data_IF_891735665986
#
_entry.id   IF_891735665986
#
_cell.length_a   1.000
_cell.length_b   1.000
_cell.length_c   1.000
_cell.angle_alpha   90.00
_cell.angle_beta   90.00
_cell.angle_gamma   90.00
#
_symmetry.space_group_name_H-M   'P 1'
#
loop_
_entity.id
_entity.type
_entity.pdbx_description
1 polymer ?
#
# COMPACT_ATOMS: atom_id res chain seq x y z
N UNK A 1 -20.94 -22.82 37.50
CA UNK A 1 -21.21 -23.95 35.86
C UNK A 1 -22.01 -23.09 34.74
N UNK A 2 -21.26 -21.89 33.95
CA UNK A 2 -20.99 -21.77 32.87
C UNK A 2 -21.89 -22.13 31.83
N UNK A 3 -22.11 -20.97 30.99
CA UNK A 3 -23.02 -21.24 29.75
C UNK A 3 -23.01 -19.62 28.77
N UNK A 4 -21.80 -18.91 28.81
CA UNK A 4 -22.01 -17.42 27.55
C UNK A 4 -23.28 -17.85 26.80
N UNK A 5 -23.58 -16.21 27.43
CA UNK A 5 -24.70 -15.84 25.85
C UNK A 5 -23.27 -14.77 25.44
N UNK A 6 -23.14 -15.20 24.23
CA UNK A 6 -22.59 -14.08 22.75
C UNK A 6 -23.32 -13.02 22.86
N UNK A 7 -22.94 -11.81 23.13
CA UNK A 7 -23.22 -10.68 22.34
C UNK A 7 -22.69 -10.28 21.27
N UNK A 8 -23.89 -9.96 20.14
CA UNK A 8 -23.75 -9.87 18.85
C UNK A 8 -23.78 -8.02 19.16
N UNK A 9 -22.49 -7.25 18.90
CA UNK A 9 -22.61 -6.33 18.40
C UNK A 9 -23.20 -5.62 17.45
N UNK A 10 -25.07 -5.48 17.22
CA UNK A 10 -25.92 -4.96 16.48
C UNK A 10 -25.54 -3.20 17.19
N UNK A 11 -25.37 -2.31 16.03
CA UNK A 11 -26.06 -1.30 15.91
C UNK A 11 -25.55 0.02 17.37
N UNK A 12 -24.05 0.75 16.92
CA UNK A 12 -24.00 2.00 17.74
C UNK A 12 -23.96 3.25 16.35
N UNK A 13 -25.08 3.42 15.75
CA UNK A 13 -25.04 4.53 15.02
C UNK A 13 -24.55 5.79 15.69
N UNK A 14 -23.55 6.04 16.16
CA UNK A 14 -22.53 7.53 16.19
C UNK A 14 -22.27 8.09 14.50
N UNK A 15 -23.36 8.30 13.37
CA UNK A 15 -23.25 8.86 12.67
C UNK A 15 -23.16 10.47 12.54
N UNK A 16 -21.50 11.00 12.89
CA UNK A 16 -21.62 12.67 12.74
C UNK A 16 -22.41 13.17 11.43
N UNK A 17 -23.30 13.71 11.20
CA UNK A 17 -23.22 14.71 10.10
C UNK A 17 -22.15 15.81 9.73
N UNK A 18 -21.67 15.45 8.42
CA UNK A 18 -20.77 15.84 7.76
C UNK A 18 -21.41 17.70 8.10
N UNK A 19 -21.24 18.75 9.11
CA UNK A 19 -21.14 19.97 9.07
C UNK A 19 -19.87 20.77 7.90
N UNK A 20 -20.22 21.25 7.05
CA UNK A 20 -19.45 21.66 6.48
C UNK A 20 -19.04 23.70 6.73
N UNK A 21 -18.57 23.62 8.21
CA UNK A 21 -17.79 25.06 8.55
C UNK A 21 -16.25 24.71 8.69
N UNK A 22 -16.08 25.87 8.71
CA UNK A 22 -14.24 26.32 8.72
C UNK A 22 -13.64 26.18 9.86
N UNK A 23 -12.19 26.26 9.32
CA UNK A 23 -11.13 25.99 10.64
C UNK A 23 -11.24 27.02 11.48
N UNK A 24 -10.72 27.16 12.66
CA UNK A 24 -9.58 27.87 13.55
C UNK A 24 -8.73 27.13 14.51
N UNK A 25 -7.57 27.40 14.28
CA UNK A 25 -6.58 26.70 14.79
C UNK A 25 -6.52 26.35 16.14
N UNK A 26 -5.84 25.65 17.39
CA UNK A 26 -6.04 25.84 18.68
C UNK A 26 -4.76 25.26 18.95
N UNK A 27 -3.89 26.21 19.60
CA UNK A 27 -2.57 26.24 20.08
C UNK A 27 -2.25 25.28 20.91
N UNK A 28 -1.14 23.61 20.83
CA UNK A 28 -0.46 22.80 21.28
C UNK A 28 0.57 22.65 21.70
N UNK A 29 0.62 22.48 22.99
CA UNK A 29 2.04 22.70 23.95
C UNK A 29 2.58 20.79 23.90
N UNK A 30 3.69 21.45 23.50
CA UNK A 30 4.35 19.18 23.62
C UNK A 30 4.55 19.12 25.28
N UNK A 31 4.82 17.79 25.11
CA UNK A 31 5.19 16.69 26.11
C UNK A 31 5.23 15.20 25.46
N UNK A 32 6.56 14.97 26.07
CA UNK A 32 7.20 13.34 25.64
C UNK A 32 6.24 12.29 26.23
N UNK A 33 5.86 11.33 25.72
CA UNK A 33 5.64 9.98 27.01
C UNK A 33 6.39 8.78 25.74
N UNK A 34 6.73 8.02 26.69
CA UNK A 34 7.78 6.64 26.51
C UNK A 34 6.53 4.92 26.11
N UNK A 35 6.83 4.28 25.08
CA UNK A 35 6.04 3.29 24.69
C UNK A 35 5.88 1.77 25.65
N UNK A 36 4.64 1.55 25.83
CA UNK A 36 4.04 0.31 26.25
C UNK A 36 2.93 0.07 26.27
N UNK A 37 1.62 0.80 26.17
CA UNK A 37 0.70 0.66 27.15
C UNK A 37 -0.37 -0.25 26.36
N UNK A 38 -1.09 -0.58 26.84
CA UNK A 38 -2.67 -1.14 27.09
C UNK A 38 -3.72 -0.39 26.32
N UNK A 39 -4.32 0.09 25.83
CA UNK A 39 -5.37 1.02 24.94
C UNK A 39 -6.78 0.35 25.39
N UNK A 40 -7.79 1.27 26.29
CA UNK A 40 -9.15 1.15 26.60
C UNK A 40 -9.94 2.13 25.90
N UNK A 41 -11.09 1.12 25.16
CA UNK A 41 -11.94 1.96 24.69
C UNK A 41 -12.98 2.42 25.42
N UNK A 42 -13.51 4.09 26.08
CA UNK A 42 -14.69 4.36 26.68
C UNK A 42 -15.24 5.37 25.85
N UNK A 43 -17.10 5.62 26.10
CA UNK A 43 -17.30 6.46 25.55
C UNK A 43 -17.04 7.82 24.95
N UNK A 44 -15.99 8.45 26.20
CA UNK A 44 -15.31 9.95 25.82
C UNK A 44 -13.76 9.60 25.53
N UNK A 45 -13.78 8.54 24.72
CA UNK A 45 -12.14 8.71 24.37
C UNK A 45 -11.14 7.16 24.36
N UNK A 46 -10.74 7.67 23.57
CA UNK A 46 -9.11 6.19 23.79
C UNK A 46 -8.26 6.49 25.03
N UNK A 47 -7.95 5.89 25.61
CA UNK A 47 -6.83 5.86 26.87
C UNK A 47 -6.00 4.69 26.91
N UNK A 48 -4.51 5.14 26.76
CA UNK A 48 -3.44 4.61 26.95
C UNK A 48 -3.26 4.32 28.63
N UNK A 49 -3.46 3.03 29.16
CA UNK A 49 -2.93 2.63 30.02
C UNK A 49 -1.93 1.90 30.58
N UNK A 50 -0.65 2.61 30.73
CA UNK A 50 0.67 2.03 31.36
C UNK A 50 0.49 0.84 32.38
N UNK A 51 2.20 0.74 32.36
CA UNK A 51 2.06 -0.96 33.60
C UNK A 51 1.56 -0.80 35.09
N UNK A 52 1.48 0.27 35.53
CA UNK A 52 1.06 0.93 36.52
C UNK A 52 -0.72 1.09 37.03
N UNK A 53 -0.92 1.20 36.01
CA UNK A 53 -2.73 1.32 35.81
C UNK A 53 -3.02 2.63 35.46
N UNK A 54 -2.86 3.58 35.31
CA UNK A 54 -2.87 5.03 34.70
C UNK A 54 -2.94 5.24 33.58
N UNK A 55 -4.06 5.86 33.17
CA UNK A 55 -4.81 5.60 32.21
C UNK A 55 -4.75 7.44 31.82
N UNK A 56 -4.00 7.48 30.76
CA UNK A 56 -3.73 8.72 30.12
C UNK A 56 -4.70 8.76 28.75
N UNK A 57 -5.44 9.74 28.44
CA UNK A 57 -6.32 10.07 27.04
C UNK A 57 -5.51 10.28 26.02
N UNK A 58 -5.57 9.29 24.79
CA UNK A 58 -4.78 9.65 23.90
C UNK A 58 -5.23 11.05 22.66
N UNK A 59 -4.27 12.10 22.75
CA UNK A 59 -4.66 13.10 21.90
C UNK A 59 -5.23 12.58 19.99
N UNK A 60 -6.02 13.07 19.80
CA UNK A 60 -6.46 13.26 18.64
C UNK A 60 -5.45 13.76 17.70
N UNK A 61 -4.89 12.73 16.51
CA UNK A 61 -3.85 12.99 15.55
C UNK A 61 -4.90 13.94 14.49
N UNK A 62 -4.53 15.59 14.38
CA UNK A 62 -4.77 15.93 13.66
C UNK A 62 -4.02 15.71 11.84
N UNK A 63 -5.31 14.82 11.25
CA UNK A 63 -4.98 14.04 10.11
C UNK A 63 -5.01 15.10 9.14
N UNK A 64 -4.40 15.95 7.73
CA UNK A 64 -4.69 16.99 7.21
C UNK A 64 -4.64 15.94 5.59
N UNK A 65 -5.60 17.37 4.90
CA UNK A 65 -5.60 16.47 3.38
C UNK A 65 -4.30 15.76 2.89
N UNK A 66 -2.91 16.33 3.01
CA UNK A 66 -1.85 15.58 3.18
C UNK A 66 -1.37 14.38 3.25
N UNK A 67 -2.35 14.41 4.89
CA UNK A 67 -2.12 12.80 5.56
C UNK A 67 -3.23 11.90 5.21
N UNK A 68 -3.96 12.29 4.36
CA UNK A 68 -5.07 11.13 3.73
C UNK A 68 -5.75 11.74 2.76
N UNK A 69 -5.73 10.82 1.35
CA UNK A 69 -6.36 11.29 0.38
C UNK A 69 -8.32 10.73 0.57
N UNK A 70 -8.23 10.38 1.63
CA UNK A 70 -9.71 9.63 1.55
C UNK A 70 -10.75 10.78 2.51
N UNK A 71 -11.77 10.84 1.92
CA UNK A 71 -13.17 11.87 2.22
C UNK A 71 -13.18 12.63 3.50
N UNK A 72 -12.88 13.83 3.48
CA UNK A 72 -12.80 14.18 4.84
C UNK A 72 -13.79 13.72 5.75
N UNK A 73 -13.39 13.15 6.53
CA UNK A 73 -14.16 12.60 7.80
C UNK A 73 -14.05 10.90 7.31
N UNK A 74 -13.88 10.60 6.26
CA UNK A 74 -13.24 8.96 6.18
C UNK A 74 -12.22 8.02 7.52
N UNK A 75 -11.68 8.90 8.10
CA UNK A 75 -10.80 8.10 8.82
C UNK A 75 -10.93 8.21 10.76
N UNK A 76 -11.08 7.35 10.87
CA UNK A 76 -11.69 7.14 12.80
C UNK A 76 -10.27 7.88 13.45
N UNK A 77 -10.23 8.16 14.89
CA UNK A 77 -9.41 8.31 15.64
C UNK A 77 -8.68 7.15 15.75
N UNK A 78 -9.00 5.80 16.27
CA UNK A 78 -8.21 4.88 15.78
C UNK A 78 -7.45 4.01 14.23
N UNK A 79 -7.74 4.59 13.41
CA UNK A 79 -7.18 4.43 12.22
C UNK A 79 -6.10 5.67 12.00
N UNK A 80 -6.47 6.64 12.59
CA UNK A 80 -4.53 7.80 12.68
C UNK A 80 -3.92 7.12 13.79
N UNK A 81 -4.25 6.56 14.82
CA UNK A 81 -2.99 5.59 15.85
C UNK A 81 -2.34 4.75 14.75
N UNK A 82 -3.19 4.28 14.39
CA UNK A 82 -2.79 3.29 13.51
C UNK A 82 -1.66 3.90 12.18
N UNK A 83 -2.17 4.57 11.60
CA UNK A 83 -1.06 5.50 10.82
C UNK A 83 0.19 6.11 11.38
N UNK A 84 0.28 6.37 12.68
CA UNK A 84 0.77 7.04 13.07
C UNK A 84 2.26 6.15 13.91
N UNK A 85 1.70 4.73 14.22
CA UNK A 85 2.57 3.75 14.28
C UNK A 85 3.48 3.39 13.41
N UNK A 86 3.03 3.80 12.01
CA UNK A 86 3.82 3.27 10.80
C UNK A 86 4.54 4.68 10.31
N UNK A 87 5.67 4.78 10.93
CA UNK A 87 6.25 6.65 10.42
C UNK A 87 7.66 5.94 10.37
N UNK A 88 8.46 6.90 10.15
CA UNK A 88 10.07 7.35 9.55
C UNK A 88 10.63 6.96 10.50
N UNK A 89 10.12 7.69 12.26
CA UNK A 89 10.44 7.33 13.38
C UNK A 89 10.52 5.76 13.53
N UNK A 90 9.25 4.91 13.69
CA UNK A 90 9.44 3.83 13.99
C UNK A 90 10.40 3.12 13.19
N UNK A 91 10.54 2.98 11.47
CA UNK A 91 11.47 2.81 10.34
C UNK A 91 12.93 3.07 10.98
N UNK A 92 13.32 4.46 11.39
CA UNK A 92 14.68 4.63 11.42
C UNK A 92 15.36 4.07 13.20
N UNK A 93 14.17 3.60 14.13
CA UNK A 93 13.83 2.98 15.41
C UNK A 93 14.62 1.40 15.05
N UNK A 94 13.52 0.50 14.12
CA UNK A 94 13.69 -0.19 13.74
C UNK A 94 15.38 -0.76 13.21
N UNK A 95 15.91 0.30 12.85
CA UNK A 95 17.49 0.42 11.87
C UNK A 95 18.67 0.58 12.88
N UNK A 96 18.30 1.24 14.09
CA UNK A 96 19.05 1.65 15.24
C UNK A 96 19.22 0.38 15.92
N UNK A 97 18.01 -0.14 16.60
CA UNK A 97 17.83 -1.47 17.62
C UNK A 97 18.63 -2.97 16.60
N UNK A 98 18.14 -2.71 15.49
CA UNK A 98 18.59 -3.74 14.78
C UNK A 98 20.39 -3.85 14.29
N UNK A 99 20.81 -2.76 14.21
CA UNK A 99 22.34 -2.30 14.68
C UNK A 99 22.76 -2.67 15.79
N UNK A 100 22.37 -2.47 16.54
CA UNK A 100 22.56 -2.61 17.88
C UNK A 100 23.01 -4.00 18.19
N UNK A 101 22.00 -4.46 17.66
CA UNK A 101 21.65 -6.02 18.26
C UNK A 101 23.04 -7.10 16.82
N UNK A 102 23.13 -6.12 15.29
CA UNK A 102 24.35 -6.98 14.91
C UNK A 102 25.71 -6.70 15.36
N UNK A 103 25.96 -5.00 16.18
CA UNK A 103 27.55 -4.81 16.51
C UNK A 103 27.42 -5.51 18.36
N UNK A 104 26.33 -6.29 18.86
CA UNK A 104 26.60 -6.79 19.92
C UNK A 104 26.85 -8.06 19.60
N UNK A 105 26.78 -8.72 18.47
CA UNK A 105 26.86 -10.02 17.74
C UNK A 105 25.34 -10.73 18.23
N UNK A 106 24.51 -10.26 18.40
CA UNK A 106 23.08 -11.27 18.90
C UNK A 106 22.43 -10.82 16.91
N UNK A 107 22.91 -11.44 16.12
CA UNK A 107 22.48 -11.37 14.71
C UNK A 107 20.83 -12.28 14.64
N UNK A 108 20.85 -13.37 15.33
CA UNK A 108 20.20 -14.27 15.54
C UNK A 108 18.61 -13.48 16.05
N UNK A 109 19.28 -12.48 16.67
CA UNK A 109 18.13 -11.06 17.36
C UNK A 109 17.53 -10.31 16.39
N UNK A 110 18.23 -10.16 15.53
CA UNK A 110 18.54 -8.81 14.03
C UNK A 110 17.05 -9.31 13.32
N UNK A 111 16.21 -8.58 12.99
CA UNK A 111 15.54 -8.85 12.00
C UNK A 111 16.14 -8.51 10.63
N UNK A 112 15.75 -9.58 9.91
CA UNK A 112 15.95 -9.08 8.20
C UNK A 112 15.37 -7.93 7.31
N UNK A 113 15.89 -7.19 7.62
CA UNK A 113 15.17 -5.52 6.90
C UNK A 113 15.22 -5.76 5.16
N UNK A 114 13.89 -6.23 4.63
CA UNK A 114 13.69 -5.72 3.05
C UNK A 114 12.66 -4.92 3.32
N UNK A 115 13.19 -3.31 1.94
CA UNK A 115 12.40 -2.81 1.56
C UNK A 115 11.80 -2.81 0.26
N UNK A 116 10.43 -2.55 -0.05
CA UNK A 116 10.16 -2.38 -1.04
C UNK A 116 9.69 -0.70 -2.04
N UNK A 117 10.16 -0.94 -2.59
CA UNK A 117 10.50 0.82 -3.65
C UNK A 117 8.71 0.69 -4.71
N UNK A 118 7.75 1.12 -4.41
CA UNK A 118 7.18 1.59 -5.10
C UNK A 118 7.47 2.39 -6.44
N UNK A 119 7.35 2.54 -7.83
CA UNK A 119 7.36 3.66 -8.49
C UNK A 119 7.07 4.50 -8.53
N UNK A 120 5.85 5.19 -7.77
CA UNK A 120 5.43 6.37 -7.68
C UNK A 120 6.08 7.18 -6.63
N UNK A 121 6.55 6.66 -5.02
CA UNK A 121 7.38 7.84 -4.55
C UNK A 121 8.54 7.93 -5.33
N UNK A 122 9.46 6.69 -6.07
CA UNK A 122 10.75 7.15 -6.89
C UNK A 122 10.37 8.08 -7.60
N UNK A 123 9.52 8.19 -8.64
CA UNK A 123 9.21 9.81 -9.45
C UNK A 123 9.06 10.86 -9.15
N UNK A 124 8.14 10.41 -7.70
CA UNK A 124 7.62 11.92 -6.80
C UNK A 124 9.18 12.67 -6.36
N UNK A 125 10.13 11.65 -5.69
CA UNK A 125 11.26 12.04 -5.73
C UNK A 125 12.30 12.54 -6.65
N UNK A 126 12.07 11.47 -7.39
CA UNK A 126 12.71 12.26 -8.56
C UNK A 126 13.13 13.54 -9.08
N UNK A 127 11.63 13.90 -9.43
CA UNK A 127 11.35 15.22 -9.83
C UNK A 127 11.91 16.20 -8.78
N UNK A 128 11.40 15.79 -7.53
CA UNK A 128 11.85 16.99 -6.62
C UNK A 128 13.37 16.85 -6.30
N UNK A 129 14.48 15.98 -6.24
CA UNK A 129 15.65 15.87 -6.12
C UNK A 129 16.16 16.52 -7.60
N UNK A 130 15.10 16.61 -8.61
CA UNK A 130 15.83 17.17 -10.57
C UNK A 130 16.88 15.48 -10.94
N UNK A 131 16.78 14.61 -10.46
CA UNK A 131 17.53 12.98 -10.81
C UNK A 131 16.52 12.66 -12.10
N UNK A 132 17.22 12.09 -12.83
CA UNK A 132 16.76 10.52 -13.54
C UNK A 132 16.39 9.82 -12.83
N UNK A 133 14.82 9.43 -12.80
CA UNK A 133 14.29 8.08 -12.40
C UNK A 133 15.37 6.56 -11.66
N UNK A 134 16.26 6.53 -12.43
CA UNK A 134 17.39 5.65 -12.59
C UNK A 134 18.02 6.06 -11.33
N UNK A 135 18.55 7.01 -11.78
CA UNK A 135 19.49 7.66 -10.84
C UNK A 135 19.01 7.75 -9.24
N UNK A 136 17.62 8.71 -8.75
CA UNK A 136 16.81 8.05 -7.73
C UNK A 136 16.66 7.15 -7.09
N UNK A 137 16.47 5.93 -8.08
CA UNK A 137 16.11 4.43 -7.55
C UNK A 137 17.29 4.38 -6.84
N UNK A 138 18.91 4.34 -8.05
CA UNK A 138 19.79 3.85 -7.15
C UNK A 138 20.37 4.64 -5.84
N UNK A 139 20.24 6.00 -5.69
CA UNK A 139 20.66 6.82 -4.53
C UNK A 139 19.52 6.41 -3.32
N UNK A 140 18.18 6.44 -3.73
CA UNK A 140 17.68 5.79 -2.25
C UNK A 140 17.85 4.66 -2.33
N UNK A 141 18.46 3.07 -2.87
CA UNK A 141 18.71 2.27 -2.51
C UNK A 141 19.75 2.40 -1.92
N UNK A 142 20.91 3.00 -1.80
CA UNK A 142 22.27 3.46 -0.98
C UNK A 142 22.11 3.95 -0.24
N UNK A 143 21.36 4.58 0.31
CA UNK A 143 20.72 5.25 1.08
C UNK A 143 19.79 4.31 2.59
N UNK A 144 19.27 3.59 2.13
CA UNK A 144 18.41 2.54 2.69
C UNK A 144 19.29 1.17 3.57
N UNK A 145 20.50 1.41 2.70
CA UNK A 145 21.45 0.08 2.95
C UNK A 145 22.06 0.95 3.64
N UNK A 146 22.46 2.01 3.47
CA UNK A 146 23.08 3.08 4.28
C UNK A 146 22.66 2.89 5.98
N UNK A 147 21.52 2.78 6.13
CA UNK A 147 20.25 3.08 7.23
C UNK A 147 20.44 1.18 7.65
N UNK A 148 21.17 0.23 7.10
CA UNK A 148 20.88 -1.12 7.87
C UNK A 148 19.69 -2.19 6.82
N UNK A 149 19.35 -1.42 5.77
CA UNK A 149 18.30 -2.31 5.38
C UNK A 149 19.18 -3.61 4.28
N UNK A 150 19.02 -4.71 4.50
CA UNK A 150 19.72 -5.74 4.75
C UNK A 150 19.26 -6.14 2.79
N UNK A 151 18.28 -5.82 2.14
CA UNK A 151 17.38 -6.10 0.87
C UNK A 151 16.84 -5.02 0.70
N UNK A 152 16.97 -4.16 -0.73
CA UNK A 152 16.28 -3.32 -1.16
C UNK A 152 15.66 -3.89 -2.67
N UNK A 153 14.38 -3.54 -2.61
CA UNK A 153 13.96 -4.24 -4.04
C UNK A 153 12.48 -3.81 -4.55
N UNK A 154 12.77 -3.79 -6.24
CA UNK A 154 11.27 -2.57 -6.62
C UNK A 154 10.45 -3.61 -6.61
N UNK A 155 9.00 -2.96 -6.96
CA UNK A 155 7.65 -3.57 -6.94
C UNK A 155 7.17 -4.07 -8.01
N UNK A 156 7.78 -3.88 -9.37
CA UNK A 156 7.16 -4.07 -10.38
C UNK A 156 6.66 -5.87 -10.55
N UNK A 157 7.17 -6.98 -9.90
CA UNK A 157 6.73 -8.04 -9.61
C UNK A 157 5.31 -8.44 -9.44
N UNK A 158 5.07 -7.34 -8.22
CA UNK A 158 3.95 -7.47 -7.36
C UNK A 158 3.05 -6.92 -8.23
N UNK A 159 3.29 -5.86 -9.06
CA UNK A 159 2.07 -4.97 -9.93
C UNK A 159 1.93 -6.07 -10.98
N UNK A 160 3.03 -6.74 -11.73
CA UNK A 160 2.50 -7.91 -12.65
C UNK A 160 1.58 -8.86 -12.35
N UNK A 161 2.27 -9.23 -11.01
CA UNK A 161 1.21 -10.14 -10.37
C UNK A 161 -0.16 -9.72 -10.18
N UNK A 162 -0.57 -8.56 -9.57
CA UNK A 162 -2.31 -8.07 -9.51
C UNK A 162 -2.56 -8.03 -10.71
N UNK A 163 -2.17 -7.09 -12.25
CA UNK A 163 -2.31 -7.51 -13.03
C UNK A 163 -3.21 -8.35 -13.94
N UNK A 164 -2.37 -9.70 -13.53
CA UNK A 164 -2.59 -10.98 -13.81
C UNK A 164 -3.79 -11.65 -13.34
N UNK A 165 -3.57 -11.53 -12.20
CA UNK A 165 -4.78 -12.13 -11.57
C UNK A 165 -6.24 -11.30 -11.77
N UNK A 166 -5.79 -10.09 -11.61
CA UNK A 166 -7.30 -9.29 -11.86
C UNK A 166 -7.67 -9.30 -13.31
N UNK A 167 -6.70 -9.09 -14.59
CA UNK A 167 -7.24 -9.54 -15.79
C UNK A 167 -7.97 -11.29 -15.93
N UNK A 168 -7.54 -12.31 -15.38
CA UNK A 168 -7.83 -13.59 -15.31
C UNK A 168 -9.25 -13.93 -14.72
N UNK A 169 -9.64 -12.60 -13.29
CA UNK A 169 -10.73 -12.67 -12.46
C UNK A 169 -11.51 -12.09 -13.22
N UNK A 170 -11.46 -10.67 -14.19
CA UNK A 170 -12.50 -10.09 -15.41
C UNK A 170 -12.91 -11.08 -16.07
N UNK A 171 -12.30 -11.90 -16.81
CA UNK A 171 -12.40 -12.91 -17.59
C UNK A 171 -13.59 -13.60 -17.28
N UNK A 172 -13.11 -14.24 -15.59
CA UNK A 172 -13.72 -15.41 -15.27
C UNK A 172 -15.61 -14.56 -15.32
N UNK A 173 -15.24 -13.45 -14.60
CA UNK A 173 -17.27 -12.47 -14.13
C UNK A 173 -17.55 -12.59 -15.15
N UNK A 174 -16.86 -12.18 -16.15
CA UNK A 174 -17.63 -11.51 -17.79
C UNK A 174 -18.31 -13.14 -18.39
N UNK A 175 -17.41 -14.05 -18.38
CA UNK A 175 -17.81 -15.28 -18.92
C UNK A 175 -19.50 -15.91 -17.77
N UNK A 176 -19.17 -15.94 -16.43
CA UNK A 176 -20.41 -15.90 -15.33
C UNK A 176 -21.29 -15.17 -15.29
N UNK A 177 -21.05 -13.94 -15.74
CA UNK A 177 -22.36 -13.27 -16.23
C UNK A 177 -23.45 -13.47 -17.17
N UNK A 178 -22.31 -13.88 -18.30
CA UNK A 178 -23.79 -14.40 -19.50
C UNK A 178 -24.46 -15.53 -19.17
N UNK A 179 -24.33 -16.13 -18.11
CA UNK A 179 -24.78 -16.98 -17.23
C UNK A 179 -26.04 -16.32 -16.30
N UNK A 180 -26.16 -14.98 -16.33
CA UNK A 180 -27.11 -14.23 -15.18
C UNK A 180 -26.86 -14.23 -13.92
N UNK A 181 -25.29 -14.48 -13.23
CA UNK A 181 -24.73 -14.40 -12.36
C UNK A 181 -25.33 -13.30 -11.41
N UNK A 182 -24.75 -12.04 -12.20
CA UNK A 182 -24.97 -10.79 -12.15
C UNK A 182 -23.67 -10.41 -10.93
N UNK A 183 -22.61 -10.61 -11.73
CA UNK A 183 -21.20 -10.61 -10.65
C UNK A 183 -20.40 -8.88 -11.50
N UNK A 184 -21.10 -8.30 -12.65
CA UNK A 184 -20.31 -7.10 -13.05
C UNK A 184 -21.41 -6.18 -12.63
N UNK A 185 -20.39 -4.60 -12.58
CA UNK A 185 -19.26 -4.41 -13.13
C UNK A 185 -18.25 -5.06 -12.34
N UNK A 186 -16.82 -5.45 -12.52
CA UNK A 186 -15.94 -5.12 -11.62
C UNK A 186 -15.29 -3.89 -11.44
N UNK A 187 -14.70 -4.14 -10.02
CA UNK A 187 -14.72 -2.45 -9.69
C UNK A 187 -13.40 -2.74 -9.07
N UNK A 188 -12.25 -1.94 -8.85
CA UNK A 188 -10.35 -2.27 -8.58
C UNK A 188 -10.85 -2.32 -7.47
N UNK A 189 -10.10 -2.90 -6.38
CA UNK A 189 -9.68 -3.71 -5.61
C UNK A 189 -8.40 -2.68 -4.77
N UNK A 190 -7.35 -2.21 -6.00
CA UNK A 190 -5.76 -2.22 -5.80
C UNK A 190 -5.69 -0.72 -4.56
N UNK A 191 -6.61 0.33 -4.84
CA UNK A 191 -6.53 1.30 -3.71
C UNK A 191 -7.14 1.19 -2.67
N UNK A 192 -6.46 1.00 -1.62
CA UNK A 192 -6.95 0.95 -0.10
C UNK A 192 -7.96 2.23 0.44
N UNK A 193 -8.17 3.46 0.07
CA UNK A 193 -8.85 4.79 0.30
C UNK A 193 -10.20 4.36 -0.54
N UNK A 194 -10.12 3.90 -1.46
CA UNK A 194 -11.47 3.10 -2.83
C UNK A 194 -12.08 2.30 -1.39
N UNK A 195 -11.76 0.68 -1.71
CA UNK A 195 -11.79 0.41 -0.95
C UNK A 195 -12.49 0.29 1.17
N UNK A 196 -11.55 1.00 1.32
CA UNK A 196 -12.32 2.04 2.51
C UNK A 196 -13.38 2.60 2.58
N UNK A 197 -13.58 3.15 1.66
CA UNK A 197 -14.92 4.46 1.19
C UNK A 197 -16.06 3.15 0.44
N UNK A 198 -15.85 2.31 -0.10
CA UNK A 198 -16.86 1.06 -0.54
C UNK A 198 -17.13 0.89 0.74
N UNK A 199 -16.68 -0.08 1.87
CA UNK A 199 -16.70 -0.44 3.02
C UNK A 199 -17.94 0.22 3.58
N UNK A 200 -17.00 1.61 4.22
CA UNK A 200 -18.37 2.56 5.10
C UNK A 200 -19.50 3.15 4.64
N UNK A 201 -18.74 3.68 2.76
CA UNK A 201 -20.22 3.94 2.54
C UNK A 201 -21.43 3.05 1.65
N UNK A 202 -21.05 2.36 1.50
CA UNK A 202 -21.83 1.41 0.47
C UNK A 202 -22.42 0.58 0.92
N UNK A 203 -21.33 0.05 1.90
CA UNK A 203 -21.18 -1.91 2.35
C UNK A 203 -21.73 -2.70 1.38
N UNK A 204 -22.33 -3.80 1.66
CA UNK A 204 -22.92 -5.12 1.14
C UNK A 204 -23.18 -4.88 -0.61
N UNK A 205 -23.89 -3.52 -0.64
CA UNK A 205 -24.26 -3.01 -2.29
C UNK A 205 -22.85 -2.98 -3.41
N UNK A 206 -22.04 -2.55 -2.56
CA UNK A 206 -20.65 -2.50 -3.83
C UNK A 206 -19.36 -3.59 -3.68
N UNK A 207 -19.49 -4.25 -2.42
CA UNK A 207 -18.30 -5.21 -1.55
C UNK A 207 -18.57 -6.16 -2.91
N UNK A 208 -19.26 -7.16 -3.15
CA UNK A 208 -19.42 -8.00 -4.02
C UNK A 208 -18.82 -7.92 -5.52
N UNK A 209 -18.69 -6.63 -5.78
CA UNK A 209 -18.48 -6.39 -7.33
C UNK A 209 -16.59 -5.86 -7.17
N UNK A 210 -16.34 -5.60 -6.04
CA UNK A 210 -14.72 -5.32 -5.78
C UNK A 210 -14.32 -6.58 -5.97
N UNK A 211 -12.75 -6.34 -6.72
CA UNK A 211 -11.99 -7.65 -7.40
C UNK A 211 -11.36 -8.35 -6.09
N UNK A 212 -11.70 -9.67 -6.18
CA UNK A 212 -10.83 -10.12 -4.89
C UNK A 212 -9.31 -10.57 -4.94
N UNK A 213 -8.60 -9.76 -6.27
CA UNK A 213 -7.16 -9.66 -6.08
C UNK A 213 -7.10 -8.93 -5.19
N UNK A 214 -5.70 -9.24 -4.85
CA UNK A 214 -5.05 -8.36 -3.50
C UNK A 214 -4.29 -7.01 -4.04
N UNK A 215 -3.88 -6.16 -3.49
CA UNK A 215 -3.32 -4.72 -3.75
C UNK A 215 -2.02 -5.44 -4.54
N UNK A 216 -1.33 -4.94 -4.99
CA UNK A 216 0.22 -5.05 -5.45
C UNK A 216 1.83 -4.52 -3.82
N UNK A 217 0.79 -4.31 -2.85
CA UNK A 217 1.57 -4.13 -1.39
C UNK A 217 1.15 -5.25 -0.93
N UNK A 218 0.11 -6.11 -0.70
CA UNK A 218 0.30 -7.35 0.28
C UNK A 218 0.36 -8.49 -0.66
N UNK A 219 0.89 -8.30 -2.32
CA UNK A 219 1.15 -9.75 -3.03
C UNK A 219 2.67 -8.94 -2.72
N UNK A 220 3.30 -7.97 -2.63
CA UNK A 220 4.36 -7.70 -2.59
C UNK A 220 4.88 -8.65 -1.24
N UNK A 221 4.13 -8.33 0.06
CA UNK A 221 4.29 -8.89 1.44
C UNK A 221 4.19 -10.64 1.29
N UNK A 222 3.15 -10.67 0.67
CA UNK A 222 3.43 -12.49 0.38
C UNK A 222 4.13 -13.18 -0.33
N UNK A 223 4.99 -12.00 -1.42
CA UNK A 223 6.08 -12.63 -2.40
C UNK A 223 7.15 -12.66 -1.06
N UNK A 224 7.21 -11.20 -0.44
CA UNK A 224 8.69 -10.90 1.13
C UNK A 224 8.64 -12.26 2.06
N UNK A 225 7.46 -12.45 2.22
CA UNK A 225 7.38 -13.05 3.60
C UNK A 225 6.98 -14.91 3.31
N UNK A 226 6.92 -14.85 2.56
CA UNK A 226 6.87 -16.81 1.85
C UNK A 226 7.55 -16.71 0.98
N UNK A 227 8.07 -16.45 -0.19
CA UNK A 227 8.74 -16.81 -1.30
C UNK A 227 10.55 -16.61 -1.00
N UNK A 228 10.68 -15.36 -0.99
CA UNK A 228 12.14 -14.70 -0.89
C UNK A 228 12.86 -15.20 0.21
N UNK A 229 12.13 -15.30 1.74
CA UNK A 229 12.52 -15.73 2.98
C UNK A 229 13.10 -16.94 2.49
N UNK A 230 12.42 -17.90 2.25
CA UNK A 230 12.97 -18.72 1.73
C UNK A 230 14.42 -18.97 0.67
N UNK A 231 14.15 -18.78 -0.58
CA UNK A 231 15.12 -18.28 -1.69
C UNK A 231 16.27 -17.49 -1.80
N UNK A 232 16.52 -16.48 -0.68
CA UNK A 232 17.34 -15.83 -0.53
C UNK A 232 18.26 -16.39 0.53
N UNK A 233 17.85 -17.38 1.30
CA UNK A 233 19.15 -18.16 2.34
C UNK A 233 19.21 -16.99 3.74
N UNK A 234 18.05 -16.76 3.87
CA UNK A 234 17.67 -16.13 5.65
C UNK A 234 18.39 -16.93 6.26
N UNK A 235 19.48 -16.66 6.99
CA UNK A 235 19.53 -17.48 8.30
C UNK A 235 18.76 -17.77 9.32
N UNK A 236 18.26 -19.49 8.45
CA UNK A 236 17.82 -20.16 9.01
C UNK A 236 17.43 -19.37 10.62
N UNK A 237 16.18 -18.87 11.14
CA UNK A 237 15.21 -18.14 12.69
C UNK A 237 14.99 -16.88 12.22
N UNK A 238 15.65 -16.00 11.87
CA UNK A 238 15.82 -14.51 11.53
C UNK A 238 14.11 -14.10 11.26
N UNK A 239 13.06 -13.31 11.83
CA UNK A 239 12.25 -12.86 11.36
C UNK A 239 12.15 -11.38 10.18
N UNK A 240 11.44 -11.70 9.27
CA UNK A 240 11.81 -10.58 8.10
C UNK A 240 10.88 -9.48 8.62
N UNK A 241 11.17 -7.95 8.73
CA UNK A 241 10.92 -7.01 8.79
C UNK A 241 10.62 -6.14 7.31
N UNK A 242 9.63 -6.40 6.85
CA UNK A 242 8.94 -6.13 5.57
C UNK A 242 8.75 -4.56 5.52
N UNK A 243 9.22 -3.70 4.94
CA UNK A 243 8.66 -1.95 4.59
C UNK A 243 8.23 -2.06 3.61
N UNK A 244 7.47 -0.81 3.16
CA UNK A 244 6.94 -0.76 2.11
C UNK A 244 6.89 0.77 1.96
N UNK A 245 7.68 1.52 0.78
CA UNK A 245 7.55 2.65 0.45
C UNK A 245 6.52 2.74 -0.37
N UNK A 246 5.28 3.80 -0.16
CA UNK A 246 4.33 3.74 -0.45
C UNK A 246 4.08 5.78 -1.26
N UNK A 247 2.81 5.51 -2.04
CA UNK A 247 2.41 7.35 -2.95
C UNK A 247 1.34 7.81 -1.48
N UNK A 248 0.83 6.76 -0.48
CA UNK A 248 -0.18 6.99 -0.12
C UNK A 248 -0.36 6.89 1.22
N UNK A 249 -0.62 7.54 2.75
CA UNK A 249 -1.58 7.44 3.45
C UNK A 249 -1.83 5.68 4.13
N UNK A 250 -3.31 5.95 2.82
CA UNK A 250 -4.36 4.59 3.26
C UNK A 250 -3.56 3.20 3.07
N UNK A 251 -2.01 3.38 2.48
CA UNK A 251 -1.75 2.19 2.74
C UNK A 251 -1.03 1.40 3.64
N UNK A 252 -1.23 2.47 4.54
CA UNK A 252 -0.20 2.45 6.04
C UNK A 252 -1.65 1.68 6.66
N UNK A 253 -3.08 2.33 6.78
CA UNK A 253 -4.00 1.55 7.26
C UNK A 253 -4.18 0.18 6.68
N UNK A 254 -3.89 -0.38 5.26
CA UNK A 254 -3.99 -1.46 4.65
C UNK A 254 -3.49 -2.21 4.91
N UNK A 255 -2.03 -2.17 5.28
CA UNK A 255 -1.06 -2.75 6.40
C UNK A 255 -1.79 -3.30 7.52
N UNK A 256 -2.60 -2.33 8.06
CA UNK A 256 -2.75 -2.84 9.42
C UNK A 256 -3.66 -3.62 9.47
N UNK A 257 -4.75 -4.03 8.57
CA UNK A 257 -6.03 -4.82 8.23
C UNK A 257 -5.26 -5.89 9.04
N UNK A 258 -6.23 -7.14 9.71
CA UNK A 258 -6.37 -7.77 10.26
C UNK A 258 -6.02 -9.18 9.47
N UNK A 259 -6.78 -9.26 8.46
CA UNK A 259 -6.30 -9.98 7.13
C UNK A 259 -5.30 -10.19 6.82
N UNK A 260 -4.46 -9.58 6.98
CA UNK A 260 -2.82 -9.55 6.56
C UNK A 260 -2.12 -9.67 7.70
N UNK A 261 -2.18 -10.38 8.93
CA UNK A 261 -1.71 -10.85 9.99
C UNK A 261 -1.95 -11.80 10.23
N UNK A 262 -0.87 -12.96 9.78
CA UNK A 262 -0.48 -14.16 9.77
C UNK A 262 -0.37 -14.82 11.10
N UNK A 263 -1.42 -15.56 11.72
CA UNK A 263 -1.21 -16.12 13.64
C UNK A 263 0.03 -17.06 13.66
N UNK A 264 0.08 -17.80 12.78
CA UNK A 264 1.28 -19.07 12.66
C UNK A 264 2.49 -18.47 12.76
N UNK A 265 2.92 -16.97 12.12
CA UNK A 265 4.10 -16.64 12.22
C UNK A 265 4.69 -15.67 12.88
N UNK A 266 3.06 -15.03 13.39
CA UNK A 266 3.11 -13.53 14.32
C UNK A 266 3.14 -12.26 13.62
N UNK A 267 3.29 -12.35 12.19
CA UNK A 267 3.92 -11.41 11.39
C UNK A 267 2.74 -11.20 10.44
N UNK A 268 2.60 -9.64 9.79
CA UNK A 268 2.24 -9.11 8.87
C UNK A 268 3.20 -9.12 7.37
N UNK A 269 2.23 -8.92 6.60
CA UNK A 269 2.88 -9.44 4.95
C UNK A 269 3.03 -7.67 5.12
N UNK A 270 2.80 -7.16 5.36
CA UNK A 270 3.46 -5.38 5.81
C UNK A 270 3.87 -4.96 7.05
N UNK A 271 5.27 -5.06 7.52
CA UNK A 271 5.36 -4.19 8.86
C UNK A 271 4.92 -2.75 8.75
N UNK A 272 5.54 -2.05 7.99
CA UNK A 272 6.11 -0.63 8.43
C UNK A 272 5.45 -0.51 6.61
N UNK A 273 4.92 1.34 6.64
CA UNK A 273 4.27 1.73 5.31
C UNK A 273 5.46 2.92 5.05
N UNK A 274 6.25 3.43 4.67
CA UNK A 274 6.39 5.16 4.84
C UNK A 274 6.29 5.81 3.38
N UNK A 275 6.01 7.15 3.18
CA UNK A 275 5.59 8.05 2.06
C UNK A 275 6.96 8.37 1.65
N UNK A 276 6.69 9.18 0.31
CA UNK A 276 8.01 9.90 0.24
C UNK A 276 8.21 11.31 0.99
N UNK A 277 7.15 11.65 1.16
CA UNK A 277 7.20 12.84 2.56
C UNK A 277 8.02 12.29 3.63
N UNK A 278 8.12 11.09 3.68
CA UNK A 278 8.65 10.43 5.32
C UNK A 278 10.02 10.19 5.05
N UNK A 279 10.38 9.41 3.58
CA UNK A 279 11.60 9.77 3.42
C UNK A 279 12.21 10.92 2.95
N UNK A 280 11.52 11.85 3.40
CA UNK A 280 12.45 13.10 2.47
C UNK A 280 12.71 14.06 3.96
N UNK A 281 11.58 13.63 5.00
CA UNK A 281 12.13 13.56 6.41
C UNK A 281 13.55 13.42 7.04
N UNK A 282 13.37 12.35 6.70
CA UNK A 282 14.91 11.51 7.37
C UNK A 282 15.77 11.97 6.44
N UNK A 283 15.73 12.13 5.43
CA UNK A 283 17.19 13.02 4.61
C UNK A 283 17.36 14.38 4.98
N UNK A 284 16.40 15.02 5.31
CA UNK A 284 16.37 16.79 5.43
C UNK A 284 17.22 16.45 7.53
N UNK A 285 16.63 15.30 8.44
CA UNK A 285 17.03 14.66 9.78
C UNK A 285 18.46 14.62 9.79
N UNK A 286 18.90 14.13 8.70
CA UNK A 286 20.33 13.94 8.41
C UNK A 286 21.38 14.98 8.07
N UNK A 287 20.47 16.13 7.83
CA UNK A 287 20.72 17.20 6.62
C UNK A 287 21.79 16.82 5.46
N UNK A 288 21.13 15.69 4.86
CA UNK A 288 21.52 15.04 3.71
C UNK A 288 20.72 15.65 2.51
N UNK A 289 21.29 15.48 1.41
CA UNK A 289 20.50 15.91 0.27
C UNK A 289 20.87 14.03 -0.71
N UNK A 290 19.51 13.68 -1.27
CA UNK A 290 19.20 12.56 -1.67
C UNK A 290 20.79 12.70 -2.85
N UNK A 291 20.78 14.12 -3.49
CA UNK A 291 21.78 13.55 -4.66
C UNK A 291 22.69 13.45 -3.93
N UNK A 292 22.95 13.62 -3.21
CA UNK A 292 24.83 13.08 -2.19
C UNK A 292 24.55 11.96 -1.49
N UNK A 293 23.59 11.31 -1.61
CA UNK A 293 23.12 10.19 -0.89
C UNK A 293 24.17 9.07 -1.65
N UNK A 294 25.07 7.76 -0.97
CA UNK A 294 25.33 6.69 -1.69
C UNK A 294 24.71 5.90 -2.58
N UNK A 295 25.23 5.45 -3.86
CA UNK A 295 24.32 4.88 -4.74
C UNK A 295 24.70 3.38 -4.63
N UNK A 296 23.22 2.71 -4.22
CA UNK A 296 23.13 1.23 -4.68
C UNK A 296 22.54 0.34 -5.62
N UNK A 297 23.17 -1.01 -5.28
CA UNK A 297 22.07 -1.59 -6.48
C UNK A 297 21.07 -2.48 -5.87
N UNK A 298 19.72 -2.49 -6.07
CA UNK A 298 18.90 -3.48 -5.90
C UNK A 298 19.22 -4.86 -5.60
N UNK A 299 18.75 -5.16 -4.96
CA UNK A 299 18.22 -6.36 -4.92
C UNK A 299 17.20 -7.54 -5.24
N UNK A 300 17.52 -8.33 -6.80
CA UNK A 300 16.51 -8.31 -7.65
C UNK A 300 16.75 -10.66 -7.19
N UNK A 301 15.24 -10.67 -6.48
CA UNK A 301 15.43 -12.25 -6.07
C UNK A 301 14.99 -13.17 -6.92
N UNK A 302 13.97 -12.34 -7.72
CA UNK A 302 13.09 -12.86 -9.26
C UNK A 302 13.66 -12.66 -9.81
N UNK A 303 15.40 -12.55 -10.53
CA UNK A 303 15.80 -12.43 -11.98
C UNK A 303 17.36 -13.50 -11.68
N UNK A 304 17.19 -15.38 -12.36
CA UNK A 304 18.02 -15.65 -12.64
C UNK A 304 19.21 -14.90 -12.48
N UNK A 305 20.44 -15.18 -11.40
CA UNK A 305 21.84 -14.96 -11.77
C UNK A 305 22.69 -15.32 -12.95
N UNK A 306 21.83 -16.18 -13.95
CA UNK A 306 22.42 -16.89 -15.24
C UNK A 306 22.10 -15.53 -16.15
N UNK A 307 21.70 -14.80 -15.99
CA UNK A 307 21.57 -13.46 -17.28
C UNK A 307 20.45 -13.93 -18.09
N UNK A 308 19.69 -14.86 -17.56
CA UNK A 308 18.10 -15.52 -19.12
C UNK A 308 17.16 -14.44 -18.81
N UNK A 309 17.61 -13.63 -18.01
CA UNK A 309 16.26 -12.58 -17.00
C UNK A 309 16.08 -11.35 -17.78
N UNK A 310 16.26 -11.45 -19.19
CA UNK A 310 15.80 -9.96 -19.52
C UNK A 310 16.19 -8.41 -19.44
N UNK A 311 17.51 -8.45 -19.16
CA UNK A 311 18.07 -7.60 -18.69
C UNK A 311 19.34 -7.28 -19.02
N UNK A 312 19.64 -7.13 -20.46
CA UNK A 312 20.66 -7.16 -21.12
C UNK A 312 22.23 -6.85 -20.58
N UNK A 313 21.99 -6.06 -20.13
CA UNK A 313 23.09 -5.16 -19.44
C UNK A 313 23.32 -5.33 -17.92
N UNK A 314 22.51 -5.68 -17.19
CA UNK A 314 23.10 -5.81 -15.26
C UNK A 314 22.49 -4.24 -14.73
N UNK A 315 22.36 -3.14 -15.70
CA UNK A 315 21.35 -2.32 -14.97
C UNK A 315 19.73 -2.69 -14.68
N UNK A 316 19.93 -1.93 -13.60
CA UNK A 316 18.00 -1.93 -12.85
C UNK A 316 17.79 -0.71 -13.74
N UNK A 317 16.74 -1.06 -14.65
CA UNK A 317 15.58 0.26 -15.59
C UNK A 317 14.07 0.38 -14.83
N UNK A 318 13.79 1.13 -13.74
CA UNK A 318 12.66 1.52 -13.13
C UNK A 318 11.57 1.27 -14.75
N UNK A 319 10.36 0.18 -14.50
CA UNK A 319 10.01 0.14 -15.65
C UNK A 319 8.29 -0.01 -14.82
N UNK A 320 7.59 0.32 -15.87
CA UNK A 320 6.36 0.35 -15.85
C UNK A 320 4.83 -0.11 -16.80
N UNK A 321 3.98 -0.49 -16.52
CA UNK A 321 3.26 -0.53 -17.47
C UNK A 321 2.14 0.27 -18.36
N UNK A 322 2.27 0.23 -19.70
CA UNK A 322 1.40 1.23 -20.64
C UNK A 322 0.28 1.58 -20.00
N UNK A 323 -0.43 2.74 -19.79
CA UNK A 323 -1.53 2.97 -19.32
C UNK A 323 -1.75 4.13 -18.53
N UNK A 324 -2.23 4.31 -17.65
CA UNK A 324 -2.68 5.54 -16.62
C UNK A 324 -1.40 5.36 -15.33
N UNK A 325 -1.16 6.81 -14.64
CA UNK A 325 -0.32 7.24 -13.74
C UNK A 325 -0.70 6.37 -12.61
N UNK A 326 -1.64 5.27 -12.58
CA UNK A 326 -2.33 4.82 -11.53
C UNK A 326 -1.91 3.00 -11.67
N UNK A 327 -0.93 2.62 -13.04
CA UNK A 327 -0.72 1.54 -13.11
C UNK A 327 -0.82 0.59 -14.74
N UNK A 328 -2.04 1.23 -15.30
CA UNK A 328 -2.72 1.06 -16.32
C UNK A 328 -3.37 0.00 -16.11
N UNK A 329 -3.97 -0.55 -15.34
CA UNK A 329 -4.72 -1.83 -14.71
C UNK A 329 -5.82 -1.76 -16.07
N UNK A 330 -6.53 -0.66 -16.58
CA UNK A 330 -7.89 -0.59 -17.12
C UNK A 330 -7.46 -1.25 -18.34
N UNK A 331 -6.11 -0.14 -19.40
CA UNK A 331 -5.68 -0.72 -20.52
C UNK A 331 -5.44 -2.38 -20.68
N UNK A 332 -4.58 -2.70 -19.36
CA UNK A 332 -4.04 -3.97 -19.20
C UNK A 332 -5.16 -5.04 -19.63
N UNK A 333 -5.93 -4.65 -18.86
CA UNK A 333 -7.58 -5.98 -18.54
C UNK A 333 -8.29 -5.82 -19.52
N UNK A 334 -8.39 -4.54 -20.18
CA UNK A 334 -9.23 -4.28 -21.60
C UNK A 334 -8.74 -4.95 -23.08
N UNK A 335 -7.32 -4.65 -22.97
CA UNK A 335 -6.85 -5.09 -23.97
C UNK A 335 -6.71 -7.01 -23.60
N UNK A 336 -6.54 -7.23 -22.62
CA UNK A 336 -6.20 -8.85 -22.65
C UNK A 336 -8.01 -9.22 -22.67
N UNK A 337 -8.79 -8.76 -22.34
CA UNK A 337 -10.23 -9.14 -22.63
C UNK A 337 -10.57 -9.03 -24.08
N UNK A 338 -10.29 -8.10 -24.64
CA UNK A 338 -10.52 -8.07 -25.95
C UNK A 338 -9.98 -9.24 -26.71
N UNK A 339 -8.40 -9.24 -26.59
CA UNK A 339 -8.11 -10.80 -27.31
C UNK A 339 -9.00 -11.79 -26.70
N UNK A 340 -9.13 -12.36 -25.52
CA UNK A 340 -9.09 -13.41 -24.92
C UNK A 340 -11.00 -13.82 -25.06
N UNK A 341 -11.57 -12.82 -24.80
CA UNK A 341 -13.68 -13.07 -25.15
C UNK A 341 -13.71 -13.13 -26.56
N UNK A 342 -12.98 -11.92 -27.44
CA UNK A 342 -13.59 -11.97 -28.79
C UNK A 342 -12.35 -12.15 -30.08
N UNK A 343 -11.19 -12.28 -29.91
CA UNK A 343 -10.29 -12.50 -30.60
C UNK A 343 -9.86 -11.33 -31.30
N UNK A 344 -10.21 -10.08 -30.44
CA UNK A 344 -9.76 -8.52 -31.52
C UNK A 344 -8.56 -8.18 -30.46
N UNK A 345 -7.64 -7.63 -31.30
CA UNK A 345 -6.68 -6.99 -30.54
C UNK A 345 -6.33 -5.13 -30.42
N UNK A 346 -6.24 -4.96 -29.64
CA UNK A 346 -5.97 -3.33 -29.45
C UNK A 346 -4.95 -3.08 -29.47
N UNK A 347 -4.34 -1.80 -29.54
CA UNK A 347 -3.54 -0.77 -29.20
C UNK A 347 -3.82 -0.23 -28.28
N UNK A 348 -2.59 0.01 -27.45
CA UNK A 348 -2.27 0.98 -26.33
C UNK A 348 -1.31 2.30 -26.43
N UNK A 349 -2.03 3.50 -25.94
CA UNK A 349 -2.74 3.15 -24.66
C UNK A 349 -4.45 3.41 -25.69
N UNK A 350 -4.86 2.92 -24.84
CA UNK A 350 -6.72 3.08 -24.80
C UNK A 350 -6.90 4.43 -25.46
N UNK A 351 -7.62 4.42 -26.36
CA UNK A 351 -8.77 6.13 -26.61
C UNK A 351 -10.13 6.06 -25.22
N UNK A 352 -10.22 7.14 -24.20
CA UNK A 352 -10.81 7.12 -23.56
C UNK A 352 -11.73 8.33 -23.96
N UNK A 353 -12.87 8.42 -24.02
CA UNK A 353 -14.06 9.53 -23.91
C UNK A 353 -14.42 9.88 -22.77
N UNK A 354 -14.36 10.97 -22.45
CA UNK A 354 -14.90 11.88 -21.82
C UNK A 354 -15.86 12.03 -21.49
N UNK A 355 -16.87 11.52 -19.98
CA UNK A 355 -18.18 11.27 -20.05
C UNK A 355 -18.19 13.01 -18.96
N UNK A 356 -19.21 12.86 -17.39
CA UNK A 356 -19.40 14.29 -17.31
C UNK A 356 -18.15 15.16 -16.67
N UNK A 357 -16.88 14.40 -16.45
CA UNK A 357 -15.91 15.52 -15.74
C UNK A 357 -14.91 15.19 -16.34
N UNK A 358 -13.44 15.25 -16.21
CA UNK A 358 -12.27 15.11 -16.56
C UNK A 358 -11.86 13.66 -16.02
N UNK A 359 -12.45 13.37 -14.97
CA UNK A 359 -11.99 12.33 -14.06
C UNK A 359 -12.79 11.34 -14.64
N UNK A 360 -14.02 11.53 -15.05
CA UNK A 360 -14.71 9.75 -15.58
C UNK A 360 -14.70 9.67 -17.02
N UNK A 361 -13.67 9.00 -17.32
CA UNK A 361 -13.68 8.30 -19.01
C UNK A 361 -14.02 7.15 -19.33
N UNK A 362 -14.58 6.80 -20.16
CA UNK A 362 -14.66 5.22 -20.66
C UNK A 362 -14.09 4.97 -21.83
N UNK A 363 -14.07 3.49 -21.95
CA UNK A 363 -13.57 2.61 -23.02
C UNK A 363 -14.24 1.95 -23.77
N UNK A 364 -14.96 1.75 -25.34
CA UNK A 364 -15.64 0.85 -25.27
C UNK A 364 -15.09 -0.01 -26.67
N UNK A 365 -15.40 -1.19 -26.49
CA UNK A 365 -15.37 -2.44 -27.79
C UNK A 365 -16.60 -2.80 -28.07
N UNK A 366 -16.72 -2.22 -29.54
CA UNK A 366 -17.56 -2.01 -30.37
C UNK A 366 -17.57 -2.76 -31.83
N UNK A 367 -18.79 -3.93 -31.54
CA UNK A 367 -18.91 -4.37 -32.96
C UNK A 367 -19.73 -5.02 -33.49
N UNK A 368 -20.25 -4.39 -34.87
CA UNK A 368 -21.66 -5.04 -35.31
C UNK A 368 -22.96 -4.08 -34.75
N UNK A 369 -22.41 -3.18 -34.43
CA UNK A 369 -23.26 -2.17 -33.65
C UNK A 369 -23.99 -2.44 -32.52
N UNK A 370 -22.99 -3.52 -31.73
CA UNK A 370 -22.79 -4.07 -30.20
C UNK A 370 -21.85 -3.50 -29.38
N UNK A 371 -21.79 -3.03 -28.21
CA UNK A 371 -21.06 -2.65 -27.56
C UNK A 371 -20.85 -4.19 -26.76
N UNK A 372 -19.61 -4.65 -27.00
CA UNK A 372 -18.83 -6.18 -26.24
C UNK A 372 -18.01 -6.16 -24.90
N UNK A 373 -17.54 -4.61 -24.78
CA UNK A 373 -17.27 -4.03 -23.25
C UNK A 373 -16.58 -2.96 -22.97
N UNK A 374 -17.24 -2.45 -21.89
CA UNK A 374 -17.32 -0.75 -21.15
C UNK A 374 -16.07 -1.00 -20.14
N UNK A 375 -15.23 -0.35 -20.05
CA UNK A 375 -14.44 0.26 -19.23
C UNK A 375 -14.81 1.81 -18.73
N UNK A 376 -14.48 2.04 -17.39
CA UNK A 376 -14.50 3.38 -17.00
C UNK A 376 -13.12 3.24 -16.01
N UNK A 377 -12.46 4.62 -16.13
CA UNK A 377 -11.58 4.70 -15.30
C UNK A 377 -12.55 6.16 -14.45
N UNK A 378 -12.36 6.19 -13.35
CA UNK A 378 -12.93 7.38 -12.10
C UNK A 378 -11.69 7.46 -11.01
N UNK A 379 -11.52 8.21 -11.06
CA UNK A 379 -10.31 9.27 -10.39
C UNK A 379 -10.90 9.92 -9.72
N UNK A 380 -10.79 9.88 -8.03
CA UNK A 380 -11.06 10.94 -6.87
C UNK A 380 -12.73 10.59 -6.26
N UNK A 381 -13.11 10.90 -5.26
CA UNK A 381 -14.20 10.55 -4.73
C UNK A 381 -15.25 11.20 -4.87
N UNK A 382 -15.21 12.72 -6.25
CA UNK A 382 -16.28 13.65 -6.17
C UNK A 382 -17.25 13.25 -7.28
#
# INVERSE_FOLDING_TARGET
>A
MFGNGALQLTNLDDFITPSQECIKPVQVEKKNTSTGSKIKIQKEGYFEVDDQGVSSKLEKVDITLADCLACSGCITSAEGVLISEQSQQELLKVFEENQTLKANGNIEQAKWIVVSLSVQPVLSLAAHFQLSPDECFSKLTGYLQKLGADAVVDMTVAEDFALLEAQREFVQRYRLNAQKQNVLPMLASSCPGWVCYAEKTHGNFILPYISTTKSPQQIMGSIIKQWVGKTLGTPQHRPIYHVTVMPCYDKKLEASRKEFFDAQTESRDVDCVITAIELQQMLQGEGLSLVDAPEGRLTQPWIPEDGQGGAGDGEVRLRRHVGSGSGGYADHIFKYATKELFGEDVSLPLEYKQLRNPDFKEATLEKDGKVLLKFAIVNGFR
#
